data_IF_626524341063
#
_entry.id   IF_626524341063
#
_cell.length_a   1.000
_cell.length_b   1.000
_cell.length_c   1.000
_cell.angle_alpha   90.00
_cell.angle_beta   90.00
_cell.angle_gamma   90.00
#
_symmetry.space_group_name_H-M   'P 1'
#
loop_
_entity.id
_entity.type
_entity.pdbx_description
1 polymer ?
#
# COMPACT_ATOMS: atom_id res chain seq x y z
N UNK A 1 -24.04 -24.00 -3.47
CA UNK A 1 -24.09 -22.35 -3.83
C UNK A 1 -22.47 -21.73 -3.80
N UNK A 2 -21.91 -20.80 -4.79
CA UNK A 2 -20.81 -20.54 -4.82
C UNK A 2 -21.01 -19.40 -3.22
N UNK A 3 -19.92 -19.38 -2.48
CA UNK A 3 -20.25 -18.95 -1.42
C UNK A 3 -19.93 -17.07 -1.63
N UNK A 4 -19.02 -16.80 -2.41
CA UNK A 4 -18.48 -15.60 -2.89
C UNK A 4 -18.94 -15.58 -4.32
N UNK A 5 -19.69 -14.41 -4.68
CA UNK A 5 -19.23 -14.19 -6.14
C UNK A 5 -18.41 -12.83 -6.72
N UNK A 6 -17.83 -13.31 -8.00
CA UNK A 6 -16.46 -12.32 -8.43
C UNK A 6 -17.25 -11.13 -9.49
N UNK A 7 -16.82 -9.86 -8.96
CA UNK A 7 -17.48 -8.71 -9.42
C UNK A 7 -16.33 -7.77 -10.11
N UNK A 8 -16.63 -7.32 -11.29
CA UNK A 8 -15.62 -6.52 -11.81
C UNK A 8 -15.43 -4.73 -11.13
N UNK A 9 -15.32 -3.88 -11.28
CA UNK A 9 -14.63 -2.86 -10.98
C UNK A 9 -16.04 -2.09 -11.65
N UNK A 10 -17.02 -2.19 -12.92
CA UNK A 10 -18.17 -1.40 -13.00
C UNK A 10 -19.13 -1.98 -12.22
N UNK A 11 -18.70 -2.96 -11.55
CA UNK A 11 -19.59 -3.64 -11.16
C UNK A 11 -20.02 -3.16 -9.36
N UNK A 12 -19.19 -2.53 -9.17
CA UNK A 12 -19.14 -2.22 -7.78
C UNK A 12 -19.57 -0.88 -7.54
N UNK A 13 -20.22 -0.36 -6.30
CA UNK A 13 -20.05 1.13 -5.78
C UNK A 13 -18.94 1.84 -5.26
N UNK A 14 -18.75 2.46 -5.71
CA UNK A 14 -17.18 3.18 -5.08
C UNK A 14 -17.70 4.47 -4.02
N UNK A 15 -16.92 3.82 -2.74
CA UNK A 15 -17.55 5.75 -1.64
C UNK A 15 -15.95 6.04 -1.60
N UNK A 16 -16.65 7.75 -1.79
CA UNK A 16 -15.87 8.58 -1.29
C UNK A 16 -15.08 9.04 -2.95
N UNK A 17 -15.40 8.23 -3.82
CA UNK A 17 -14.65 8.67 -5.34
C UNK A 17 -14.30 10.05 -5.58
N UNK A 18 -15.96 10.38 -5.48
CA UNK A 18 -15.43 12.27 -5.39
C UNK A 18 -14.08 13.10 -5.22
N UNK A 19 -13.97 12.70 -3.88
CA UNK A 19 -12.54 13.55 -3.18
C UNK A 19 -11.33 12.76 -4.01
N UNK A 20 -11.52 11.38 -4.51
CA UNK A 20 -10.65 10.92 -5.03
C UNK A 20 -9.64 11.46 -6.76
N UNK A 21 -11.26 11.82 -7.18
CA UNK A 21 -11.29 12.25 -8.74
C UNK A 21 -10.48 13.46 -8.99
N UNK A 22 -10.16 14.15 -7.99
CA UNK A 22 -8.73 15.14 -7.87
C UNK A 22 -7.56 14.43 -7.96
N UNK A 23 -6.95 13.55 -7.33
CA UNK A 23 -6.32 13.04 -7.05
C UNK A 23 -5.88 12.44 -8.53
N UNK A 24 -4.48 12.80 -9.07
CA UNK A 24 -3.97 13.14 -10.58
C UNK A 24 -4.25 11.56 -11.62
N UNK A 25 -3.32 10.53 -10.51
CA UNK A 25 -3.47 9.16 -10.84
C UNK A 25 -4.57 8.43 -10.63
N UNK A 26 -5.10 8.51 -9.86
CA UNK A 26 -6.93 7.77 -9.63
C UNK A 26 -7.21 7.17 -10.95
N UNK A 27 -7.97 8.11 -12.12
CA UNK A 27 -8.57 8.14 -12.90
C UNK A 27 -7.90 7.05 -13.84
N UNK A 28 -6.28 7.18 -13.92
CA UNK A 28 -5.68 6.22 -14.53
C UNK A 28 -5.31 4.58 -13.87
N UNK A 29 -5.37 5.20 -12.46
CA UNK A 29 -5.31 3.44 -12.30
C UNK A 29 -6.29 2.56 -11.71
N UNK A 30 -7.88 3.43 -12.05
CA UNK A 30 -9.42 2.62 -11.55
C UNK A 30 -9.44 2.14 -13.50
N UNK A 31 -8.98 2.91 -14.39
CA UNK A 31 -9.26 2.60 -15.63
C UNK A 31 -7.99 1.50 -16.11
N UNK A 32 -7.14 1.15 -15.48
CA UNK A 32 -6.27 0.12 -15.82
C UNK A 32 -7.18 -1.20 -15.18
N UNK A 33 -7.61 -0.55 -13.93
CA UNK A 33 -8.47 -2.05 -13.09
C UNK A 33 -9.34 -2.88 -14.55
N UNK A 34 -10.19 -1.74 -15.27
CA UNK A 34 -11.11 -1.99 -15.72
C UNK A 34 -10.87 -2.63 -17.16
N UNK A 35 -9.67 -1.82 -17.73
CA UNK A 35 -8.94 -2.56 -18.76
C UNK A 35 -8.63 -4.37 -18.82
N UNK A 36 -8.11 -3.94 -17.66
CA UNK A 36 -7.37 -5.31 -17.73
C UNK A 36 -7.94 -6.81 -16.97
N UNK A 37 -9.63 -6.31 -16.37
CA UNK A 37 -10.68 -7.20 -16.15
C UNK A 37 -10.49 -7.76 -14.60
N UNK A 38 -10.27 -6.71 -13.93
CA UNK A 38 -9.38 -6.70 -12.51
C UNK A 38 -10.74 -7.06 -11.74
N UNK A 39 -10.57 -8.35 -10.98
CA UNK A 39 -12.35 -8.75 -9.94
C UNK A 39 -11.82 -8.88 -8.49
N UNK A 40 -12.99 -8.27 -7.92
CA UNK A 40 -13.04 -8.44 -6.78
C UNK A 40 -13.98 -9.59 -6.41
N UNK A 41 -14.20 -9.91 -5.58
CA UNK A 41 -14.99 -11.22 -4.69
C UNK A 41 -15.73 -10.18 -3.64
N UNK A 42 -17.03 -10.70 -3.69
CA UNK A 42 -17.72 -10.54 -2.54
C UNK A 42 -18.94 -11.70 -2.08
N UNK A 43 -19.00 -11.63 -0.73
CA UNK A 43 -20.65 -12.32 -0.40
C UNK A 43 -21.64 -12.73 -1.58
N UNK A 44 -21.88 -13.87 -1.52
CA UNK A 44 -23.10 -13.79 -2.95
C UNK A 44 -24.41 -13.11 -1.88
N UNK A 45 -25.06 -12.97 -2.73
CA UNK A 45 -27.00 -12.41 -2.11
C UNK A 45 -27.44 -13.13 -0.98
N UNK A 46 -27.70 -13.01 -0.52
CA UNK A 46 -28.49 -13.97 0.68
C UNK A 46 -26.94 -14.75 1.54
N UNK A 47 -25.95 -14.41 1.47
CA UNK A 47 -24.89 -15.50 2.03
C UNK A 47 -24.68 -15.44 3.65
N UNK A 48 -24.73 -16.10 4.39
CA UNK A 48 -24.17 -16.03 6.07
C UNK A 48 -22.95 -15.06 6.33
N UNK A 49 -22.30 -15.05 5.06
CA UNK A 49 -20.75 -14.87 4.98
C UNK A 49 -20.77 -13.28 4.92
N UNK A 50 -22.12 -12.77 4.97
CA UNK A 50 -22.20 -11.23 4.69
C UNK A 50 -21.47 -10.16 5.86
N UNK A 51 -20.82 -10.52 6.48
CA UNK A 51 -19.73 -9.91 7.77
C UNK A 51 -18.94 -9.52 7.64
N UNK A 52 -18.34 -8.24 8.16
CA UNK A 52 -16.87 -7.85 7.81
C UNK A 52 -16.08 -8.19 8.66
N UNK A 53 -16.16 -8.82 9.79
CA UNK A 53 -15.63 -9.97 10.72
C UNK A 53 -14.66 -10.87 9.65
N UNK A 54 -15.73 -11.09 9.01
CA UNK A 54 -15.63 -12.42 8.14
C UNK A 54 -14.31 -12.41 6.85
N UNK A 55 -14.69 -10.89 6.46
CA UNK A 55 -13.40 -10.62 5.10
C UNK A 55 -12.67 -10.41 5.88
N UNK A 56 -12.46 -9.53 6.86
CA UNK A 56 -10.88 -9.63 7.37
C UNK A 56 -10.22 -11.22 7.27
N UNK A 57 -10.32 -11.90 7.97
CA UNK A 57 -10.26 -13.73 7.66
C UNK A 57 -9.94 -14.42 6.42
N UNK A 58 -10.82 -13.78 5.36
CA UNK A 58 -11.06 -14.36 4.31
C UNK A 58 -9.47 -13.92 3.32
N UNK A 59 -9.45 -12.26 3.47
CA UNK A 59 -8.39 -11.90 3.28
C UNK A 59 -7.01 -11.98 3.86
N UNK A 60 -6.84 -13.31 4.30
CA UNK A 60 -5.23 -13.47 5.04
C UNK A 60 -5.17 -14.28 3.90
N UNK A 61 -6.11 -15.09 3.00
CA UNK A 61 -5.89 -15.82 1.75
C UNK A 61 -5.43 -14.77 0.05
N UNK A 62 -5.62 -12.99 0.45
CA UNK A 62 -5.47 -12.35 -0.56
C UNK A 62 -3.76 -12.64 -0.96
N UNK A 63 -3.00 -13.02 -0.09
CA UNK A 63 -1.43 -13.35 -0.46
C UNK A 63 -1.12 -14.07 -1.10
N UNK A 64 -2.06 -15.24 -1.12
CA UNK A 64 -1.52 -16.38 -1.87
C UNK A 64 -1.50 -16.21 -3.46
N UNK A 65 -0.49 -16.83 -3.84
CA UNK A 65 -0.10 -16.44 -5.35
C UNK A 65 -1.43 -16.93 -6.41
N UNK A 66 -2.15 -18.15 -6.19
CA UNK A 66 -3.21 -18.48 -7.12
C UNK A 66 -4.04 -18.19 -7.21
N UNK A 67 -4.17 -16.58 -6.21
CA UNK A 67 -5.81 -15.89 -6.34
C UNK A 67 -5.93 -14.69 -5.77
N UNK A 68 -5.59 -13.33 -6.26
CA UNK A 68 -5.20 -12.57 -5.60
C UNK A 68 -6.39 -11.60 -5.85
N UNK A 69 -7.88 -11.76 -5.59
CA UNK A 69 -8.54 -11.26 -5.51
C UNK A 69 -8.89 -11.01 -4.15
N UNK A 70 -9.01 -9.31 -3.78
CA UNK A 70 -9.77 -9.03 -2.49
C UNK A 70 -10.75 -9.45 -2.56
N UNK A 71 -11.24 -9.95 -1.30
CA UNK A 71 -12.42 -9.96 -0.74
C UNK A 71 -13.07 -8.98 -0.11
N UNK A 72 -14.34 -8.39 -0.69
CA UNK A 72 -14.96 -7.43 -0.06
C UNK A 72 -16.30 -7.96 0.62
N UNK A 73 -16.43 -6.72 1.45
CA UNK A 73 -17.51 -7.05 2.58
C UNK A 73 -19.11 -7.30 1.99
N UNK A 74 -19.13 -6.32 0.86
CA UNK A 74 -20.66 -6.38 0.01
C UNK A 74 -20.08 -5.92 -1.24
N UNK A 75 -20.78 -5.59 -2.40
CA UNK A 75 -20.93 -5.01 -3.51
C UNK A 75 -19.88 -3.34 -3.35
N UNK A 76 -19.50 -2.90 -2.44
CA UNK A 76 -18.75 -1.91 -2.51
C UNK A 76 -17.37 -1.44 -1.37
N UNK A 77 -16.92 -0.81 -2.01
CA UNK A 77 -15.28 -0.74 -2.18
C UNK A 77 -15.27 0.88 -1.81
N UNK A 78 -14.27 1.48 -0.61
CA UNK A 78 -13.34 2.79 -0.37
C UNK A 78 -12.39 3.15 -1.67
N UNK A 79 -12.47 4.40 -2.15
CA UNK A 79 -11.93 4.66 -3.54
C UNK A 79 -10.20 4.80 -3.06
N UNK A 80 -9.56 5.47 -1.67
CA UNK A 80 -8.31 4.68 -1.64
C UNK A 80 -7.80 3.24 -1.60
N UNK A 81 -8.90 2.42 -0.97
CA UNK A 81 -8.64 0.49 -1.10
C UNK A 81 -8.60 0.39 -2.63
N UNK A 82 -9.69 1.35 -3.82
CA UNK A 82 -9.10 0.71 -5.40
C UNK A 82 -8.42 1.30 -5.72
N UNK A 83 -7.58 2.37 -5.87
CA UNK A 83 -5.81 2.82 -5.69
C UNK A 83 -5.27 2.29 -5.34
N UNK A 84 -4.99 1.68 -4.08
CA UNK A 84 -4.10 0.27 -3.43
C UNK A 84 -4.16 -0.51 -4.03
N UNK A 85 -5.17 -1.64 -4.64
CA UNK A 85 -5.35 -2.48 -5.37
C UNK A 85 -4.72 -2.35 -6.44
N UNK A 86 -5.05 -1.24 -7.24
CA UNK A 86 -4.76 -0.80 -8.81
C UNK A 86 -3.22 -0.70 -8.50
N UNK A 87 -2.00 0.10 -7.69
CA UNK A 87 -0.89 -0.19 -7.36
C UNK A 87 -0.54 -1.89 -7.32
N UNK A 88 -1.03 -2.42 -6.65
CA UNK A 88 -0.53 -3.99 -6.50
C UNK A 88 -0.87 -4.99 -7.91
N UNK A 89 -2.00 -3.99 -8.25
CA UNK A 89 -1.77 -4.94 -9.79
C UNK A 89 -0.91 -4.26 -10.66
N UNK A 90 -0.60 -3.40 -10.75
CA UNK A 90 0.76 -2.52 -11.51
C UNK A 90 1.89 -3.34 -11.22
N UNK A 91 2.30 -3.27 -9.86
CA UNK A 91 3.50 -3.97 -9.49
C UNK A 91 3.53 -5.48 -9.77
N UNK A 92 2.13 -6.07 -9.98
CA UNK A 92 2.47 -7.49 -10.26
C UNK A 92 2.75 -7.59 -11.89
N UNK A 93 2.28 -6.77 -12.39
CA UNK A 93 2.33 -6.96 -13.96
C UNK A 93 3.79 -6.30 -14.63
N UNK A 94 4.62 -5.17 -13.58
CA UNK A 94 5.83 -4.76 -14.09
C UNK A 94 6.83 -5.61 -13.45
N UNK A 95 6.61 -6.27 -12.15
CA UNK A 95 7.76 -7.36 -11.42
C UNK A 95 7.31 -8.87 -11.68
N UNK A 96 6.37 -9.41 -12.43
CA UNK A 96 5.79 -10.60 -12.55
C UNK A 96 7.30 -11.57 -12.75
N UNK A 97 6.77 -12.42 -11.63
CA UNK A 97 7.90 -13.80 -11.67
C UNK A 97 7.25 -15.00 -12.30
N UNK A 98 7.40 -16.39 -12.56
CA UNK A 98 6.87 -17.20 -13.64
C UNK A 98 6.69 -18.13 -12.28
N UNK A 99 7.11 -18.04 -10.91
CA UNK A 99 7.13 -18.69 -9.98
C UNK A 99 6.63 -18.36 -8.53
N UNK A 100 7.09 -17.71 -8.10
CA UNK A 100 7.13 -16.57 -6.97
C UNK A 100 7.11 -15.34 -7.08
N UNK A 101 6.89 -14.36 -6.38
CA UNK A 101 7.17 -12.71 -6.33
C UNK A 101 8.36 -13.29 -5.55
N UNK A 102 9.51 -12.29 -5.98
CA UNK A 102 10.91 -12.13 -4.80
C UNK A 102 10.05 -11.55 -3.47
N UNK A 103 10.83 -11.72 -2.50
CA UNK A 103 10.67 -10.35 -1.74
C UNK A 103 10.64 -8.98 -1.74
N UNK A 104 11.68 -8.73 -2.70
CA UNK A 104 12.22 -7.32 -2.99
C UNK A 104 11.04 -6.61 -3.79
N UNK A 105 10.47 -7.61 -4.84
CA UNK A 105 9.17 -7.44 -5.72
C UNK A 105 7.89 -7.41 -4.65
N UNK A 106 7.36 -7.81 -4.03
CA UNK A 106 6.89 -7.74 -3.09
C UNK A 106 6.96 -6.64 -1.82
N UNK A 107 8.10 -6.04 -1.49
CA UNK A 107 8.25 -4.94 -0.92
C UNK A 107 8.10 -3.93 -1.17
N UNK A 108 8.45 -3.90 -2.77
CA UNK A 108 8.45 -2.81 -3.51
C UNK A 108 6.98 -2.02 -4.20
N UNK A 109 6.13 -3.41 -3.97
CA UNK A 109 4.69 -3.52 -4.34
C UNK A 109 3.74 -3.17 -3.51
N UNK A 110 4.21 -2.92 -2.24
CA UNK A 110 3.74 -2.77 -1.03
C UNK A 110 4.20 -1.11 -0.46
N UNK A 111 5.10 -1.20 -0.61
CA UNK A 111 6.16 0.56 -0.63
C UNK A 111 5.26 1.54 -1.63
N UNK A 112 5.33 1.32 -2.54
CA UNK A 112 4.35 2.04 -3.83
C UNK A 112 3.33 2.37 -3.03
N UNK A 113 2.00 1.34 -2.90
CA UNK A 113 1.18 1.58 -2.75
C UNK A 113 0.53 2.27 -1.32
N UNK A 114 1.68 1.90 -0.17
CA UNK A 114 1.38 2.45 1.13
C UNK A 114 1.67 4.08 0.94
N UNK A 115 3.18 4.62 0.44
CA UNK A 115 3.28 5.64 -0.13
C UNK A 115 2.55 6.64 -0.98
N UNK A 116 1.42 5.72 -1.79
CA UNK A 116 0.91 6.35 -2.23
C UNK A 116 -0.42 7.01 -1.41
N UNK A 117 -0.68 6.36 -0.27
CA UNK A 117 -1.97 6.62 0.64
C UNK A 117 -1.44 7.91 1.10
N UNK A 118 -0.12 8.09 1.96
CA UNK A 118 0.62 9.34 2.58
C UNK A 118 0.23 10.38 1.35
N UNK A 119 0.55 10.34 0.07
CA UNK A 119 0.75 11.16 -1.02
C UNK A 119 -0.90 12.02 -0.98
N UNK A 120 -1.62 10.80 -1.20
CA UNK A 120 -3.58 11.19 -1.36
C UNK A 120 -3.42 11.84 0.26
N UNK A 121 -3.00 11.59 1.57
CA UNK A 121 -3.05 12.06 2.73
C UNK A 121 -2.40 13.66 2.60
N UNK A 122 -1.75 14.00 2.05
CA UNK A 122 -1.34 14.84 1.20
C UNK A 122 -1.68 16.60 0.81
N UNK A 123 -1.79 15.86 -0.68
CA UNK A 123 -3.04 15.82 -1.61
C UNK A 123 -4.69 16.41 -0.83
N UNK A 124 -4.77 15.70 0.04
CA UNK A 124 -6.41 15.91 1.01
C UNK A 124 -6.18 17.39 1.60
N UNK A 125 -5.17 17.13 1.94
CA UNK A 125 -4.79 18.14 3.92
C UNK A 125 -4.36 19.36 3.06
N UNK A 126 -3.85 19.43 1.28
CA UNK A 126 -3.62 20.66 0.83
C UNK A 126 -4.55 21.26 0.04
N UNK A 127 -5.61 20.77 -0.11
CA UNK A 127 -6.56 21.13 -0.48
C UNK A 127 -7.80 21.57 0.57
N UNK A 128 -7.73 21.55 1.86
CA UNK A 128 -8.53 21.66 2.70
C UNK A 128 -9.52 20.91 2.95
N UNK A 129 -9.52 19.91 1.67
CA UNK A 129 -10.72 18.84 2.22
C UNK A 129 -11.45 18.20 3.65
N UNK A 130 -12.15 18.12 3.38
CA UNK A 130 -12.71 17.14 4.66
C UNK A 130 -13.65 15.72 4.15
N UNK A 131 -12.86 14.94 4.65
CA UNK A 131 -13.06 13.84 3.59
C UNK A 131 -13.08 12.35 4.76
N UNK A 132 -13.96 11.13 4.35
CA UNK A 132 -14.15 10.29 5.52
C UNK A 132 -12.49 9.74 5.20
N UNK A 133 -11.83 9.94 4.39
CA UNK A 133 -10.33 9.06 4.27
C UNK A 133 -9.69 10.00 5.35
N UNK A 134 -9.23 10.99 5.10
CA UNK A 134 -8.71 11.82 6.12
C UNK A 134 -9.04 11.38 7.82
N UNK A 135 -10.50 11.10 7.81
CA UNK A 135 -10.97 11.52 8.93
C UNK A 135 -10.34 9.57 9.86
N UNK A 136 -10.27 8.72 8.75
CA UNK A 136 -9.16 7.80 9.30
C UNK A 136 -7.52 7.45 9.15
N UNK A 137 -7.20 8.31 8.23
CA UNK A 137 -6.13 7.88 7.98
C UNK A 137 -5.19 8.90 9.36
N UNK A 138 -5.57 9.93 9.68
CA UNK A 138 -5.04 11.09 10.22
C UNK A 138 -5.06 10.71 11.28
N UNK A 139 -6.08 10.25 12.52
CA UNK A 139 -6.03 9.90 13.62
C UNK A 139 -4.74 8.16 13.57
N UNK A 140 -5.20 7.02 12.95
CA UNK A 140 -4.53 6.50 12.79
C UNK A 140 -2.82 6.49 12.86
N UNK A 141 -2.39 7.60 11.62
CA UNK A 141 -1.30 8.28 11.63
C UNK A 141 -0.74 9.07 12.84
N UNK A 142 -1.57 9.46 13.71
CA UNK A 142 -1.61 10.36 14.90
C UNK A 142 -0.92 9.19 16.36
N UNK A 143 -2.13 8.33 16.23
CA UNK A 143 -1.82 7.20 17.16
C UNK A 143 -0.14 6.41 16.90
N UNK A 144 0.07 5.96 16.15
CA UNK A 144 1.55 5.23 15.50
C UNK A 144 2.80 6.30 15.91
N UNK A 145 2.41 7.64 15.34
CA UNK A 145 3.59 8.55 15.71
C UNK A 145 3.80 8.87 17.16
N UNK A 146 2.51 9.26 18.04
CA UNK A 146 2.61 9.31 19.53
C UNK A 146 3.40 8.29 20.37
N UNK A 147 2.80 7.00 19.57
CA UNK A 147 2.98 5.52 20.13
C UNK A 147 4.82 5.57 20.29
N UNK A 148 5.18 5.98 18.78
CA UNK A 148 6.99 5.74 18.75
C UNK A 148 7.70 7.23 19.08
N UNK A 149 6.96 8.17 20.16
CA UNK A 149 7.35 9.04 20.82
C UNK A 149 7.71 10.46 20.27
N UNK A 150 7.23 10.63 19.39
CA UNK A 150 7.05 11.93 18.73
C UNK A 150 5.90 12.54 19.31
N UNK A 151 6.01 14.16 19.32
CA UNK A 151 5.37 14.48 20.29
C UNK A 151 4.46 15.51 18.83
N UNK A 152 3.00 16.30 19.59
CA UNK A 152 2.15 16.48 18.52
C UNK A 152 2.65 17.62 17.76
N UNK A 153 3.68 18.53 18.24
CA UNK A 153 4.00 19.54 17.34
C UNK A 153 5.15 19.19 16.49
N UNK A 154 5.80 18.64 16.69
CA UNK A 154 6.76 17.57 15.95
C UNK A 154 5.57 16.85 14.35
N UNK A 155 4.34 16.43 14.61
CA UNK A 155 3.60 15.83 13.70
C UNK A 155 2.84 16.06 13.62
N UNK A 156 2.27 17.80 14.01
CA UNK A 156 1.60 18.81 13.38
C UNK A 156 3.10 19.15 12.06
N UNK A 157 3.93 19.30 11.80
CA UNK A 157 4.75 19.57 11.59
C UNK A 157 5.41 18.61 10.41
N UNK A 158 5.20 17.34 10.51
CA UNK A 158 5.06 15.97 9.72
C UNK A 158 3.82 16.34 8.67
N UNK A 159 3.12 16.42 8.80
CA UNK A 159 1.77 16.22 8.49
C UNK A 159 1.86 17.86 7.03
N UNK A 160 2.24 18.63 7.69
CA UNK A 160 2.17 19.85 7.28
C UNK A 160 3.24 19.88 6.23
N UNK A 161 4.36 19.26 6.42
CA UNK A 161 5.27 18.72 5.19
C UNK A 161 5.35 17.97 3.89
N UNK A 162 4.12 16.59 4.29
CA UNK A 162 3.74 16.07 3.93
C UNK A 162 2.40 16.77 3.05
N UNK A 163 1.85 17.90 3.32
CA UNK A 163 0.94 18.54 2.56
C UNK A 163 1.61 19.34 1.47
N UNK A 164 2.76 20.05 2.18
CA UNK A 164 3.50 21.30 1.23
C UNK A 164 4.06 20.41 0.09
N UNK A 165 4.61 19.28 0.05
CA UNK A 165 5.22 18.21 -1.16
C UNK A 165 4.93 17.05 -0.87
N UNK A 166 3.87 16.57 -1.41
CA UNK A 166 2.88 15.07 -1.09
C UNK A 166 3.82 14.56 -2.28
N UNK A 167 4.48 15.00 -3.61
CA UNK A 167 5.46 13.77 -4.40
C UNK A 167 6.60 13.91 -3.56
N UNK A 168 7.15 14.73 -2.63
CA UNK A 168 8.55 14.64 -2.22
C UNK A 168 7.65 13.63 -1.08
N UNK A 169 7.01 13.49 -0.25
CA UNK A 169 6.73 12.39 0.77
C UNK A 169 6.46 11.47 0.22
N UNK A 170 5.79 10.83 -1.04
CA UNK A 170 5.33 9.89 -1.68
C UNK A 170 6.89 9.12 -1.67
N UNK A 171 7.66 9.93 -2.35
CA UNK A 171 9.09 9.26 -2.91
C UNK A 171 10.26 8.66 -1.46
N UNK A 172 9.96 9.82 -0.39
CA UNK A 172 10.73 9.52 0.80
C UNK A 172 10.48 8.24 2.03
N UNK A 173 9.36 8.51 1.37
CA UNK A 173 8.27 7.24 2.79
C UNK A 173 8.63 5.65 1.85
N UNK A 174 8.30 5.73 0.62
CA UNK A 174 8.29 4.46 -0.28
C UNK A 174 9.89 3.75 0.09
N UNK A 175 11.05 4.85 -0.57
CA UNK A 175 12.44 4.62 -0.10
C UNK A 175 12.17 3.73 1.23
N UNK A 176 11.83 4.58 2.13
CA UNK A 176 12.32 4.01 3.86
C UNK A 176 11.54 2.50 3.65
N UNK A 177 9.92 2.33 3.28
CA UNK A 177 9.18 1.43 3.72
C UNK A 177 9.91 0.16 2.93
N UNK A 178 10.45 0.13 1.62
CA UNK A 178 11.46 -0.48 0.98
C UNK A 178 12.79 -0.89 1.83
N UNK A 179 13.73 0.23 1.92
CA UNK A 179 15.03 -0.61 2.62
C UNK A 179 14.54 -0.71 3.96
N UNK A 180 13.85 -0.44 4.67
CA UNK A 180 13.42 -0.87 6.34
C UNK A 180 12.71 -2.26 5.95
N UNK A 181 11.91 -2.93 5.17
CA UNK A 181 10.91 -4.47 4.71
C UNK A 181 12.28 -5.06 4.36
N UNK A 182 13.21 -4.82 3.39
CA UNK A 182 14.28 -5.57 3.02
C UNK A 182 15.27 -5.97 4.13
N UNK A 183 15.74 -4.94 4.70
CA UNK A 183 16.70 -5.26 5.77
C UNK A 183 16.38 -6.00 6.90
N UNK A 184 14.66 -5.86 7.47
CA UNK A 184 14.50 -6.41 8.62
C UNK A 184 14.26 -8.28 8.18
N UNK A 185 13.30 -8.10 6.61
CA UNK A 185 13.09 -9.65 6.36
C UNK A 185 15.07 -10.41 6.50
N UNK A 186 16.02 -9.69 6.14
CA UNK A 186 17.14 -10.21 6.57
C UNK A 186 18.30 -10.36 7.74
N UNK A 187 16.95 -9.73 8.45
CA UNK A 187 17.61 -10.19 9.90
C UNK A 187 17.63 -11.44 10.36
N UNK A 188 18.77 -12.00 10.66
CA UNK A 188 18.67 -13.38 11.24
C UNK A 188 18.10 -13.48 12.81
N UNK A 189 18.35 -12.67 13.48
CA UNK A 189 17.65 -12.44 14.67
C UNK A 189 17.13 -10.98 15.54
N UNK A 190 16.83 -11.16 16.39
CA UNK A 190 16.70 -9.89 17.27
C UNK A 190 17.53 -8.74 17.17
N UNK A 191 18.48 -9.31 17.61
CA UNK A 191 19.64 -7.94 18.05
C UNK A 191 20.17 -7.58 16.58
N UNK A 192 20.20 -7.91 15.53
CA UNK A 192 20.10 -7.70 14.00
C UNK A 192 18.97 -6.70 13.48
N UNK A 193 17.59 -7.27 14.26
CA UNK A 193 16.46 -6.33 13.93
C UNK A 193 16.84 -4.79 14.34
N UNK A 194 17.12 -4.63 15.92
CA UNK A 194 16.93 -3.62 16.52
C UNK A 194 17.82 -2.47 16.09
N UNK A 195 19.35 -3.26 15.62
CA UNK A 195 20.83 -2.63 15.45
C UNK A 195 19.98 -1.94 13.38
N UNK A 196 19.40 -2.55 12.94
CA UNK A 196 18.51 -2.09 11.19
C UNK A 196 17.63 -0.88 12.06
N UNK A 197 16.61 -1.20 13.19
CA UNK A 197 15.97 -0.09 13.46
C UNK A 197 16.57 0.81 13.31
N UNK A 198 17.49 1.01 14.41
CA UNK A 198 18.21 1.82 15.01
C UNK A 198 18.63 2.66 13.63
N UNK A 199 18.90 2.34 12.82
CA UNK A 199 19.62 3.19 11.28
C UNK A 199 18.69 3.83 10.59
N UNK A 200 17.38 3.62 10.69
CA UNK A 200 16.29 4.53 10.26
C UNK A 200 15.84 5.20 11.60
N UNK A 201 16.44 5.35 12.26
CA UNK A 201 15.62 6.58 13.13
C UNK A 201 15.27 8.22 13.16
N UNK A 202 16.32 8.30 12.14
CA UNK A 202 16.65 9.88 11.87
C UNK A 202 15.77 9.83 10.81
N UNK A 203 14.70 8.99 10.02
CA UNK A 203 14.57 9.29 9.04
C UNK A 203 12.96 9.93 9.61
N UNK A 204 12.70 10.77 8.87
CA UNK A 204 11.76 11.82 9.13
C UNK A 204 10.41 10.91 9.53
N UNK A 205 9.85 9.87 8.49
CA UNK A 205 8.72 9.12 8.22
C UNK A 205 9.25 7.63 9.71
N UNK A 206 9.87 7.18 10.04
CA UNK A 206 10.50 6.31 10.71
C UNK A 206 9.50 6.50 12.14
N UNK A 207 8.79 7.54 12.88
CA UNK A 207 7.72 6.89 13.60
C UNK A 207 5.97 6.56 12.96
N UNK A 208 5.99 6.15 11.48
CA UNK A 208 4.77 6.34 10.92
C UNK A 208 5.31 4.49 10.60
N UNK A 209 6.18 4.04 10.97
CA UNK A 209 6.81 2.56 10.34
C UNK A 209 5.84 1.59 11.04
N UNK A 210 5.19 1.70 12.11
CA UNK A 210 4.50 0.90 12.57
C UNK A 210 2.56 0.95 11.90
N UNK A 211 2.61 2.39 11.48
CA UNK A 211 1.20 2.83 10.91
C UNK A 211 1.37 1.84 9.55
N UNK A 212 2.28 1.49 8.85
CA UNK A 212 2.17 0.63 7.67
C UNK A 212 2.87 -1.03 7.59
N UNK A 213 2.31 -1.31 8.97
CA UNK A 213 2.39 -2.73 9.51
C UNK A 213 3.18 -3.83 8.41
N UNK A 214 4.32 -3.13 8.56
CA UNK A 214 5.69 -3.33 7.87
C UNK A 214 5.96 -4.95 8.48
N UNK A 215 5.35 -5.10 9.67
CA UNK A 215 5.78 -6.58 10.69
C UNK A 215 4.80 -7.79 9.66
N UNK A 216 3.74 -7.55 9.08
CA UNK A 216 2.81 -8.15 8.48
C UNK A 216 3.72 -8.59 6.71
N UNK A 217 4.21 -7.30 6.62
CA UNK A 217 4.88 -8.04 5.07
C UNK A 217 6.43 -8.87 5.01
N UNK A 218 7.37 -8.52 6.50
CA UNK A 218 8.39 -9.45 6.13
C UNK A 218 7.70 -10.47 6.79
N UNK A 219 7.06 -10.94 7.52
CA UNK A 219 6.48 -12.28 8.24
C UNK A 219 5.42 -12.54 6.87
N UNK A 220 5.05 -12.43 6.34
CA UNK A 220 4.39 -12.94 5.09
C UNK A 220 5.34 -13.30 3.78
N UNK A 221 6.56 -12.32 3.55
CA UNK A 221 7.90 -12.68 3.01
C UNK A 221 8.45 -13.93 2.96
N UNK A 222 8.77 -14.38 4.21
CA UNK A 222 9.35 -15.37 4.81
C UNK A 222 9.11 -16.61 4.51
N UNK A 223 6.76 -16.68 4.91
CA UNK A 223 6.20 -17.68 4.53
C UNK A 223 6.37 -17.84 3.44
N UNK A 224 6.17 -17.12 2.26
CA UNK A 224 5.61 -17.40 1.03
C UNK A 224 6.27 -16.58 0.25
N UNK A 225 7.33 -15.78 -0.38
CA UNK A 225 7.95 -15.40 -1.31
C UNK A 225 8.94 -16.42 -1.60
N UNK A 226 9.49 -16.16 -2.91
CA UNK A 226 10.66 -16.98 -3.43
C UNK A 226 11.77 -16.32 -2.99
N UNK A 227 13.01 -17.21 -3.44
CA UNK A 227 14.13 -16.99 -2.93
C UNK A 227 14.12 -15.33 -3.68
N UNK A 228 15.63 -15.42 -2.81
CA UNK A 228 16.46 -14.10 -2.63
C UNK A 228 17.09 -14.53 -4.20
N UNK A 229 17.16 -13.36 -5.35
CA UNK A 229 17.60 -13.14 -6.60
C UNK A 229 18.90 -12.46 -6.64
N UNK A 230 20.20 -12.67 -7.11
CA UNK A 230 21.34 -11.99 -7.53
C UNK A 230 20.86 -11.02 -8.80
N UNK A 231 21.02 -9.66 -8.34
CA UNK A 231 20.54 -8.22 -9.42
C UNK A 231 18.95 -8.79 -9.37
N UNK A 232 18.27 -8.51 -8.64
CA UNK A 232 16.94 -8.75 -8.42
C UNK A 232 16.42 -7.28 -8.81
N UNK A 233 15.58 -7.71 -10.02
CA UNK A 233 14.63 -6.35 -11.35
C UNK A 233 14.26 -5.71 -10.34
N UNK A 234 13.47 -5.93 -8.94
CA UNK A 234 12.53 -4.93 -8.14
C UNK A 234 13.93 -3.91 -7.57
N UNK A 235 15.11 -4.52 -7.15
CA UNK A 235 16.15 -3.70 -6.65
C UNK A 235 16.46 -2.63 -7.38
N UNK A 236 16.61 -3.34 -8.85
CA UNK A 236 16.99 -2.64 -9.81
C UNK A 236 16.18 -1.18 -10.60
N UNK A 237 14.90 -1.31 -9.92
CA UNK A 237 13.73 -0.56 -10.37
C UNK A 237 13.63 0.16 -9.25
N UNK A 238 13.51 0.02 -7.98
CA UNK A 238 13.58 0.96 -6.88
C UNK A 238 14.88 2.05 -7.29
N UNK A 239 15.96 1.30 -7.42
CA UNK A 239 17.23 2.69 -7.26
C UNK A 239 16.51 3.10 -9.03
N UNK A 240 16.38 3.20 -9.64
CA UNK A 240 15.88 3.67 -10.93
C UNK A 240 15.12 4.74 -10.44
N UNK A 241 13.98 4.41 -9.71
CA UNK A 241 12.80 5.46 -9.42
C UNK A 241 12.97 6.18 -8.58
N UNK A 242 13.98 6.01 -7.62
CA UNK A 242 15.04 6.93 -6.49
C UNK A 242 15.87 7.89 -7.20
N UNK A 243 16.36 7.83 -8.27
CA UNK A 243 16.87 8.87 -9.57
C UNK A 243 15.87 9.68 -9.81
N UNK A 244 14.81 8.79 -10.12
CA UNK A 244 13.82 9.76 -10.94
C UNK A 244 13.78 11.03 -10.20
N UNK A 245 12.91 12.24 -11.62
CA UNK A 245 13.00 13.34 -10.71
C UNK A 245 11.51 13.61 -10.15
N UNK A 246 10.88 13.08 -10.68
CA UNK A 246 9.30 12.68 -10.83
C UNK A 246 8.74 11.32 -10.60
N UNK A 247 8.92 10.79 -9.17
CA UNK A 247 8.80 9.29 -9.01
C UNK A 247 7.27 8.89 -8.84
N UNK A 248 6.46 9.34 -9.13
CA UNK A 248 5.02 9.05 -9.64
C UNK A 248 4.71 8.91 -11.03
N UNK A 249 5.40 10.15 -11.97
CA UNK A 249 5.20 10.25 -13.52
C UNK A 249 5.99 9.27 -13.98
N UNK A 250 6.97 8.97 -12.94
CA UNK A 250 7.80 7.97 -13.58
C UNK A 250 7.05 6.32 -13.91
N UNK A 251 6.27 6.15 -12.30
CA UNK A 251 4.96 4.87 -12.18
C UNK A 251 4.10 5.14 -13.47
N UNK A 252 3.64 5.69 -13.83
CA UNK A 252 2.81 6.71 -14.93
C UNK A 252 2.95 5.20 -15.94
N UNK A 253 4.44 4.50 -16.05
CA UNK A 253 4.69 3.62 -17.29
C UNK A 253 3.95 2.01 -16.67
N UNK A 254 3.63 1.98 -15.65
CA UNK A 254 3.19 0.78 -15.13
C UNK A 254 1.64 0.95 -15.24
N UNK A 255 0.85 2.02 -15.58
CA UNK A 255 -0.67 1.92 -15.47
C UNK A 255 -0.99 1.96 -17.02
#
# INVERSE_FOLDING_TARGET
MTPLRSLTVGELSIRGERAFRTIGLYPALKRMLVADGFRFRAPAEGSPHAHHDRVLFLNLTFWGAGDSSDVLADASIDADVLAHAAWHHAARKALASPTAPTPAALFLGESIASAFDLYVVGQMLRSGQRTAYLASQVPAMTLAALGSGLDEAALEALLSSVADDPDRAFADLRCLLFDAALALWGCADVDAAVSTLDGFRDHRFASLLHHFALSSWVLYARAHAGPAVENDPAVTMEAALREAPQALVWLEGWI
#
